data_IF_391514307461
#
_entry.id   IF_391514307461
#
_cell.length_a   1.000
_cell.length_b   1.000
_cell.length_c   1.000
_cell.angle_alpha   90.00
_cell.angle_beta   90.00
_cell.angle_gamma   90.00
#
_symmetry.space_group_name_H-M   'P 1'
#
loop_
_entity.id
_entity.type
_entity.pdbx_description
1 polymer ?
#
# COMPACT_ATOMS: atom_id res chain seq x y z
N UNK A 1 -26.47 12.12 -2.93
CA UNK A 1 -25.58 11.89 -3.73
C UNK A 1 -24.59 10.70 -3.56
N UNK A 2 -24.99 9.81 -4.36
CA UNK A 2 -23.88 8.64 -3.90
C UNK A 2 -22.66 8.30 -4.72
N UNK A 3 -21.36 8.44 -4.14
CA UNK A 3 -20.05 9.03 -4.81
C UNK A 3 -19.59 7.12 -5.27
N UNK A 4 -19.13 7.18 -6.31
CA UNK A 4 -18.79 5.76 -6.89
C UNK A 4 -17.61 5.79 -6.46
N UNK A 5 -16.72 4.41 -5.77
CA UNK A 5 -16.00 4.27 -5.79
C UNK A 5 -14.87 4.38 -6.24
N UNK A 6 -14.90 3.97 -7.60
CA UNK A 6 -13.86 4.54 -8.67
C UNK A 6 -13.69 5.76 -8.41
N UNK A 7 -14.27 6.63 -8.60
CA UNK A 7 -14.72 8.16 -9.04
C UNK A 7 -13.52 8.31 -7.39
N UNK A 8 -13.87 8.26 -6.72
CA UNK A 8 -13.42 8.42 -5.11
C UNK A 8 -12.19 8.20 -5.11
N UNK A 9 -11.88 7.10 -5.54
CA UNK A 9 -10.50 6.59 -5.42
C UNK A 9 -9.44 7.49 -6.51
N UNK A 10 -9.81 7.39 -7.90
CA UNK A 10 -9.00 8.58 -8.55
C UNK A 10 -8.95 9.77 -8.60
N UNK A 11 -9.89 10.41 -7.56
CA UNK A 11 -9.55 11.98 -7.15
C UNK A 11 -9.16 12.06 -5.79
N UNK A 12 -8.68 10.67 -5.00
CA UNK A 12 -8.00 11.19 -4.27
C UNK A 12 -6.65 11.63 -4.31
N UNK A 13 -6.26 12.85 -3.77
CA UNK A 13 -5.20 13.70 -4.52
C UNK A 13 -4.25 13.64 -3.02
N UNK A 14 -4.45 12.95 -1.85
CA UNK A 14 -3.37 12.91 -0.58
C UNK A 14 -4.18 11.92 0.25
N UNK A 15 -3.19 11.70 1.40
CA UNK A 15 -3.70 10.60 2.26
C UNK A 15 -4.80 10.63 2.69
N UNK A 16 -5.14 11.64 3.18
CA UNK A 16 -6.32 11.98 4.18
C UNK A 16 -7.34 11.90 3.89
N UNK A 17 -7.72 12.18 2.16
CA UNK A 17 -8.99 11.89 1.32
C UNK A 17 -8.99 10.00 0.98
N UNK A 18 -7.65 9.23 1.03
CA UNK A 18 -8.18 8.53 0.93
C UNK A 18 -8.27 7.13 1.94
N UNK A 19 -7.57 7.75 3.08
CA UNK A 19 -7.97 6.84 4.67
C UNK A 19 -9.51 6.45 4.82
N UNK A 20 -10.79 7.26 4.53
CA UNK A 20 -11.85 6.96 4.63
C UNK A 20 -12.22 6.19 3.72
N UNK A 21 -11.78 5.89 2.36
CA UNK A 21 -12.10 4.60 1.81
C UNK A 21 -10.84 3.88 2.05
N UNK A 22 -10.00 3.64 2.80
CA UNK A 22 -9.66 2.01 3.18
C UNK A 22 -9.79 2.12 4.87
N UNK A 23 -10.48 2.72 5.42
CA UNK A 23 -11.14 2.51 6.93
C UNK A 23 -12.38 1.54 6.47
N UNK A 24 -13.36 1.80 5.22
CA UNK A 24 -14.30 1.32 4.77
C UNK A 24 -14.72 0.21 4.03
N UNK A 25 -13.11 -0.13 3.92
CA UNK A 25 -12.80 -0.74 2.36
C UNK A 25 -12.95 -2.82 2.85
N UNK A 26 -14.18 -3.35 2.22
CA UNK A 26 -13.82 -4.61 2.15
C UNK A 26 -14.16 -5.28 1.17
N UNK A 27 -13.11 -6.27 0.72
CA UNK A 27 -12.89 -7.66 0.25
C UNK A 27 -13.39 -8.34 -0.14
N UNK A 28 -14.00 -8.82 -1.06
CA UNK A 28 -14.32 -10.15 -1.71
C UNK A 28 -14.14 -10.75 -3.34
N UNK A 29 -14.32 -11.89 -3.55
CA UNK A 29 -14.62 -12.35 -4.66
C UNK A 29 -15.52 -12.97 -5.30
N UNK A 30 -15.81 -13.32 -6.28
CA UNK A 30 -16.64 -13.29 -7.28
C UNK A 30 -16.54 -15.13 -7.34
N UNK A 31 -17.84 -15.88 -8.09
CA UNK A 31 -17.60 -16.58 -8.05
C UNK A 31 -16.91 -17.69 -9.26
N UNK A 32 -16.37 -16.46 -10.35
CA UNK A 32 -15.23 -17.08 -11.08
C UNK A 32 -14.12 -16.32 -10.44
N UNK A 33 -13.58 -16.32 -9.17
CA UNK A 33 -12.44 -15.68 -8.48
C UNK A 33 -11.84 -14.27 -9.27
N UNK A 34 -12.75 -13.47 -9.80
CA UNK A 34 -12.31 -12.05 -9.46
C UNK A 34 -12.39 -11.36 -8.40
N UNK A 35 -11.38 -10.94 -7.68
CA UNK A 35 -10.98 -10.32 -6.95
C UNK A 35 -11.26 -8.86 -6.91
N UNK A 36 -11.95 -8.45 -5.86
CA UNK A 36 -13.11 -6.66 -5.65
C UNK A 36 -12.77 -5.97 -4.88
N UNK A 37 -12.70 -4.73 -4.35
CA UNK A 37 -13.13 -4.45 -3.31
C UNK A 37 -14.73 -3.28 -2.83
N UNK A 38 -15.45 -3.43 -2.30
CA UNK A 38 -16.18 -2.45 -2.00
C UNK A 38 -16.01 -1.92 -0.35
N UNK A 39 -16.54 -0.13 -0.67
CA UNK A 39 -16.25 0.44 0.79
C UNK A 39 -17.91 0.89 0.86
N UNK A 40 -17.92 0.89 1.87
CA UNK A 40 -19.11 1.45 3.13
C UNK A 40 -19.33 2.87 2.67
N UNK A 41 -20.51 3.60 2.21
CA UNK A 41 -20.67 4.77 1.80
C UNK A 41 -20.53 5.02 0.37
N UNK A 42 -19.72 3.85 -0.64
CA UNK A 42 -19.75 4.35 -1.71
C UNK A 42 -20.59 3.19 -2.69
N UNK A 43 -20.36 3.64 -3.94
CA UNK A 43 -21.17 3.19 -4.79
C UNK A 43 -20.33 1.75 -5.81
N UNK A 44 -20.48 1.13 -5.83
CA UNK A 44 -19.62 -0.38 -7.07
C UNK A 44 -18.88 -0.82 -6.42
N UNK A 45 -17.76 -1.08 -7.10
CA UNK A 45 -16.67 -2.33 -6.91
C UNK A 45 -15.32 -1.53 -7.99
N UNK A 46 -14.43 -1.85 -7.05
CA UNK A 46 -12.89 -1.81 -7.76
C UNK A 46 -12.29 -3.19 -7.25
N UNK A 47 -11.34 -3.03 -8.66
CA UNK A 47 -10.24 -4.33 -8.64
C UNK A 47 -9.76 -4.39 -7.04
N UNK A 48 -8.75 -5.41 -6.44
CA UNK A 48 -8.44 -5.63 -5.13
C UNK A 48 -6.91 -5.14 -5.55
N UNK A 49 -6.49 -4.37 -6.59
CA UNK A 49 -4.99 -4.05 -6.36
C UNK A 49 -5.20 -2.24 -6.16
N UNK A 50 -6.82 -1.61 -6.51
CA UNK A 50 -6.85 -0.53 -6.94
C UNK A 50 -6.52 0.62 -5.61
N UNK A 51 -6.76 0.41 -4.51
CA UNK A 51 -6.25 1.14 -3.30
C UNK A 51 -5.26 0.98 -3.11
N UNK A 52 -3.97 -0.18 -3.45
CA UNK A 52 -3.10 -0.16 -3.31
C UNK A 52 -1.91 0.97 -4.55
N UNK A 53 -2.58 -0.05 -5.56
CA UNK A 53 -2.08 1.54 -6.99
C UNK A 53 -2.09 2.34 -6.80
N UNK A 54 -3.31 3.15 -6.24
CA UNK A 54 -3.38 4.44 -5.90
C UNK A 54 -2.34 4.95 -4.94
N UNK A 55 -2.67 4.36 -4.13
CA UNK A 55 -2.01 4.32 -2.92
C UNK A 55 -0.03 4.76 -2.93
N UNK A 56 0.33 3.79 -3.69
CA UNK A 56 1.81 4.29 -4.42
C UNK A 56 1.93 5.13 -5.35
N UNK A 57 0.82 5.36 -6.15
CA UNK A 57 0.73 6.86 -7.01
C UNK A 57 0.95 7.75 -6.26
N UNK A 58 -0.10 7.92 -4.92
CA UNK A 58 0.58 9.36 -3.88
C UNK A 58 1.94 9.45 -3.17
N UNK A 59 2.25 8.13 -3.07
CA UNK A 59 3.44 8.06 -2.36
C UNK A 59 4.58 8.67 -3.64
N UNK A 60 4.45 8.78 -4.57
CA UNK A 60 5.40 8.87 -5.63
C UNK A 60 4.97 11.08 -5.83
N UNK A 61 3.74 10.82 -6.16
CA UNK A 61 3.52 12.47 -5.97
C UNK A 61 3.62 13.52 -5.04
N UNK A 62 2.99 13.16 -3.87
CA UNK A 62 3.38 13.29 -2.05
C UNK A 62 4.22 12.85 -1.45
N UNK A 63 5.47 13.22 -2.03
CA UNK A 63 6.88 12.33 -0.95
C UNK A 63 6.97 13.30 0.30
N UNK A 64 6.09 14.21 0.50
CA UNK A 64 6.46 14.65 2.20
C UNK A 64 5.33 14.63 2.63
N UNK A 65 4.59 13.90 3.30
CA UNK A 65 3.65 13.56 3.70
C UNK A 65 3.60 14.59 5.17
N UNK A 66 2.70 15.44 5.86
CA UNK A 66 2.30 15.95 6.71
C UNK A 66 2.62 15.21 7.87
N UNK A 67 3.22 15.35 9.31
CA UNK A 67 2.94 14.82 10.70
C UNK A 67 1.56 13.57 10.68
N UNK A 68 0.38 14.45 10.15
CA UNK A 68 -0.78 13.91 10.25
C UNK A 68 -1.44 12.64 9.49
N UNK A 69 -0.73 13.16 8.01
CA UNK A 69 -1.04 12.20 7.37
C UNK A 69 0.27 11.16 7.73
N UNK A 70 1.33 11.33 8.23
CA UNK A 70 2.24 10.33 8.79
C UNK A 70 1.66 9.12 9.67
N UNK A 71 1.13 9.77 10.64
CA UNK A 71 0.00 9.15 11.17
C UNK A 71 -0.87 8.20 11.03
N UNK A 72 -1.88 8.79 10.19
CA UNK A 72 -2.78 7.99 9.37
C UNK A 72 -2.58 6.93 8.56
N UNK A 73 -1.45 7.55 7.48
CA UNK A 73 -0.86 6.40 7.10
C UNK A 73 -0.15 4.94 7.71
N UNK A 74 0.29 4.81 8.55
CA UNK A 74 0.50 3.89 9.54
C UNK A 74 -0.64 3.38 10.06
N UNK A 75 -1.61 3.81 9.98
CA UNK A 75 -3.19 3.62 10.40
C UNK A 75 -3.64 2.50 9.51
N UNK A 76 -3.50 3.15 8.03
CA UNK A 76 -4.24 2.61 6.71
C UNK A 76 -3.50 1.79 6.65
N UNK A 77 -1.81 1.56 6.40
CA UNK A 77 -1.29 0.50 5.25
C UNK A 77 -1.47 -0.62 5.82
N UNK A 78 -1.46 -0.77 7.39
CA UNK A 78 -2.26 -2.57 8.05
C UNK A 78 -3.31 -2.82 7.14
N UNK A 79 -4.04 -1.99 6.74
CA UNK A 79 -5.75 -2.06 6.44
C UNK A 79 -5.92 -2.60 5.03
N UNK A 80 -4.85 -1.92 4.13
CA UNK A 80 -4.44 -2.31 3.06
C UNK A 80 -3.98 -3.54 2.81
N UNK A 81 -3.08 -4.08 3.87
CA UNK A 81 -2.21 -5.41 3.78
C UNK A 81 -2.95 -6.57 4.15
N UNK A 82 -3.98 -6.36 4.98
CA UNK A 82 -5.27 -6.76 5.50
C UNK A 82 -6.64 -7.08 4.01
N UNK A 83 -6.97 -6.03 3.66
CA UNK A 83 -7.78 -6.59 2.47
C UNK A 83 -6.75 -7.64 1.55
N UNK A 84 -5.59 -8.05 1.29
CA UNK A 84 -4.80 -8.39 0.08
C UNK A 84 -4.79 -10.09 1.01
N UNK A 85 -4.19 -10.17 1.96
CA UNK A 85 -4.26 -11.31 3.35
C UNK A 85 -5.72 -11.69 3.28
N UNK A 86 -6.59 -11.23 3.99
CA UNK A 86 -8.32 -11.76 3.64
C UNK A 86 -9.06 -12.47 2.64
N UNK A 87 -8.50 -11.29 1.19
CA UNK A 87 -8.65 -12.12 0.25
C UNK A 87 -7.94 -13.50 -0.50
N UNK A 88 -7.10 -13.26 -0.11
CA UNK A 88 -6.02 -14.56 -0.56
C UNK A 88 -6.18 -15.58 0.32
N UNK A 89 -6.73 -15.43 1.47
CA UNK A 89 -6.80 -16.35 2.83
C UNK A 89 -8.27 -17.80 1.60
N UNK A 90 -7.76 -18.86 2.07
CA UNK A 90 -8.72 -19.97 1.27
C UNK A 90 -9.96 -20.23 1.96
N UNK A 91 -10.60 -19.71 2.59
CA UNK A 91 -11.78 -20.09 3.41
C UNK A 91 -12.81 -19.73 1.94
N UNK A 92 -12.47 -20.36 1.13
CA UNK A 92 -13.23 -20.22 0.03
C UNK A 92 -13.77 -21.52 -0.70
N UNK A 93 -14.76 -21.99 -1.04
CA UNK A 93 -15.78 -23.33 -1.37
C UNK A 93 -14.06 -23.81 -3.14
N UNK A 94 -14.60 -25.02 -3.08
CA UNK A 94 -13.17 -25.64 -4.00
C UNK A 94 -13.68 -25.11 -5.30
N UNK A 95 -14.85 -24.78 -5.80
CA UNK A 95 -14.76 -24.56 -7.26
C UNK A 95 -14.06 -22.90 -7.53
N UNK A 96 -14.93 -21.79 -7.08
CA UNK A 96 -14.17 -20.86 -6.32
C UNK A 96 -12.29 -20.82 -6.51
N UNK A 97 -12.23 -21.69 -5.60
CA UNK A 97 -10.55 -22.06 -5.64
C UNK A 97 -9.82 -22.39 -6.43
N UNK A 98 -10.45 -23.00 -7.32
CA UNK A 98 -10.04 -23.64 -8.94
C UNK A 98 -9.99 -22.75 -9.77
N UNK A 99 -10.71 -21.29 -9.57
CA UNK A 99 -11.39 -20.24 -10.78
C UNK A 99 -10.16 -19.08 -10.23
N UNK A 100 -10.46 -19.04 -9.18
CA UNK A 100 -8.71 -17.94 -8.58
C UNK A 100 -7.23 -18.91 -9.14
N UNK A 101 -6.98 -19.92 -8.65
CA UNK A 101 -5.84 -20.60 -8.90
C UNK A 101 -5.16 -20.67 -10.68
N UNK A 102 -6.61 -20.97 -11.34
CA UNK A 102 -6.33 -20.39 -12.70
C UNK A 102 -6.31 -19.00 -13.47
N UNK A 103 -6.45 -18.41 -12.70
CA UNK A 103 -6.52 -16.67 -12.83
C UNK A 103 -5.12 -16.37 -12.22
N UNK A 104 -4.69 -16.88 -11.30
CA UNK A 104 -3.39 -16.50 -10.92
C UNK A 104 -2.33 -17.01 -11.92
N UNK A 105 -2.29 -18.14 -12.45
CA UNK A 105 -1.75 -19.01 -13.18
C UNK A 105 -1.74 -18.20 -14.32
N UNK A 106 -2.92 -17.44 -14.92
CA UNK A 106 -2.87 -16.99 -16.25
C UNK A 106 -1.79 -14.97 -16.24
N UNK A 107 -2.41 -14.49 -14.57
CA UNK A 107 -1.67 -13.62 -14.34
C UNK A 107 -0.55 -13.73 -14.41
N UNK A 108 0.08 -14.84 -13.40
CA UNK A 108 1.59 -15.19 -13.66
C UNK A 108 2.32 -15.33 -15.10
N UNK A 109 1.80 -15.82 -16.28
CA UNK A 109 2.00 -16.22 -16.96
C UNK A 109 2.32 -14.47 -18.07
N UNK A 110 1.32 -14.03 -17.65
CA UNK A 110 1.03 -12.55 -18.34
C UNK A 110 2.73 -11.92 -17.51
N UNK A 111 2.52 -11.63 -16.38
CA UNK A 111 3.42 -11.12 -15.99
C UNK A 111 5.18 -11.63 -16.19
N UNK A 112 4.91 -12.61 -16.58
CA UNK A 112 6.59 -13.69 -16.88
C UNK A 112 7.11 -12.91 -18.45
N UNK A 113 5.61 -13.10 -19.12
CA UNK A 113 6.28 -12.62 -20.54
C UNK A 113 6.04 -11.14 -20.66
N UNK A 114 5.12 -10.59 -20.22
CA UNK A 114 4.51 -9.10 -20.82
C UNK A 114 4.64 -8.38 -19.93
N UNK A 115 5.15 -8.33 -18.30
CA UNK A 115 5.34 -7.51 -17.63
C UNK A 115 6.76 -7.36 -16.81
N UNK A 116 6.97 -5.88 -16.67
CA UNK A 116 8.43 -5.29 -15.94
C UNK A 116 8.45 -5.47 -14.09
N UNK A 117 8.51 -6.52 -13.70
CA UNK A 117 8.49 -5.96 -11.89
C UNK A 117 7.54 -7.31 -11.59
N UNK A 118 7.06 -7.26 -9.81
CA UNK A 118 6.21 -7.45 -9.46
C UNK A 118 4.95 -7.95 -8.95
N UNK A 119 4.53 -6.57 -10.28
CA UNK A 119 2.59 -6.79 -9.82
C UNK A 119 2.22 -5.57 -8.79
N UNK A 120 1.12 -5.29 -8.91
CA UNK A 120 0.86 -4.02 -7.46
C UNK A 120 1.03 -4.72 -6.14
N UNK A 121 0.16 -5.83 -5.79
CA UNK A 121 0.38 -6.51 -4.70
C UNK A 121 2.01 -7.16 -4.45
N UNK A 122 2.89 -7.56 -5.33
CA UNK A 122 4.34 -7.72 -4.79
C UNK A 122 5.16 -6.56 -4.70
N UNK A 123 4.70 -5.10 -5.72
CA UNK A 123 5.56 -4.11 -5.25
C UNK A 123 4.82 -3.49 -3.77
N UNK A 124 3.70 -3.81 -3.22
CA UNK A 124 2.95 -3.52 -2.19
C UNK A 124 4.11 -4.35 -1.29
N UNK A 125 3.98 -5.36 -1.06
CA UNK A 125 4.79 -6.28 -0.31
C UNK A 125 6.36 -6.01 -0.27
N UNK A 126 6.64 -5.59 -1.24
CA UNK A 126 8.29 -5.91 -0.85
C UNK A 126 8.81 -4.75 -0.09
N UNK A 127 7.76 -3.03 -0.30
CA UNK A 127 7.72 -1.91 0.30
C UNK A 127 7.11 -1.94 1.41
N UNK A 128 7.17 -3.34 2.22
CA UNK A 128 6.70 -3.15 3.61
C UNK A 128 5.07 -2.34 3.65
N UNK A 129 4.32 -2.66 2.73
CA UNK A 129 2.87 -1.97 2.64
C UNK A 129 2.89 -0.39 2.39
N UNK A 130 4.60 0.26 2.22
CA UNK A 130 4.65 1.56 2.26
C UNK A 130 4.71 2.07 4.18
N UNK A 131 4.80 1.44 4.98
CA UNK A 131 5.36 1.31 5.68
C UNK A 131 6.11 2.53 6.06
N UNK A 132 7.42 1.56 5.60
CA UNK A 132 8.59 2.74 5.77
C UNK A 132 7.99 3.95 5.29
N UNK A 133 7.59 4.22 4.05
CA UNK A 133 7.37 5.31 3.79
C UNK A 133 6.99 6.46 4.58
N UNK A 134 5.92 6.26 5.55
CA UNK A 134 5.43 7.10 6.76
C UNK A 134 6.59 7.39 7.78
N UNK A 135 7.62 6.20 8.06
CA UNK A 135 8.49 6.41 9.14
C UNK A 135 9.76 6.79 8.08
N UNK A 136 9.86 7.02 7.25
CA UNK A 136 11.18 7.90 7.01
C UNK A 136 10.81 9.06 6.40
N UNK A 137 12.32 10.31 6.11
CA UNK A 137 11.89 11.20 6.04
C UNK A 137 12.60 11.50 4.91
N UNK A 138 12.46 13.17 3.94
CA UNK A 138 13.02 13.15 2.93
C UNK A 138 14.14 14.04 3.56
N UNK A 139 15.51 14.74 2.82
CA UNK A 139 16.51 15.16 3.84
C UNK A 139 16.37 16.86 4.29
N UNK A 140 14.89 17.03 3.84
CA UNK A 140 14.56 18.68 3.96
C UNK A 140 13.59 18.68 5.27
N UNK A 141 12.98 17.46 5.34
CA UNK A 141 11.99 16.85 6.40
C UNK A 141 12.95 16.49 7.56
N UNK A 142 13.82 15.60 7.46
CA UNK A 142 14.76 15.40 8.86
C UNK A 142 15.53 16.70 9.08
N UNK A 143 15.99 17.67 8.54
CA UNK A 143 16.87 18.73 8.84
C UNK A 143 15.43 19.45 10.04
N UNK A 144 14.75 19.51 9.30
CA UNK A 144 13.41 19.85 10.08
C UNK A 144 12.86 19.57 11.44
N UNK A 145 12.55 18.16 11.32
CA UNK A 145 12.33 17.74 12.63
C UNK A 145 13.52 17.04 13.69
N UNK A 146 14.62 16.87 13.51
CA UNK A 146 15.20 16.32 14.13
C UNK A 146 16.37 17.60 14.27
N UNK A 147 16.72 18.87 13.54
CA UNK A 147 17.58 19.61 13.67
C UNK A 147 18.90 19.15 13.20
N UNK A 148 19.27 18.61 12.75
CA UNK A 148 20.36 17.80 11.92
C UNK A 148 20.28 17.28 10.89
N UNK A 149 21.20 17.42 9.88
CA UNK A 149 21.26 16.74 8.34
C UNK A 149 21.48 14.91 8.78
N UNK A 150 20.67 14.82 7.56
CA UNK A 150 20.63 13.01 7.52
C UNK A 150 21.77 12.68 7.46
N UNK A 151 21.91 11.33 8.06
CA UNK A 151 23.65 10.56 8.42
C UNK A 151 24.00 10.16 7.33
N UNK A 152 25.57 10.69 6.81
CA UNK A 152 25.77 10.00 5.46
C UNK A 152 26.80 9.00 5.74
N UNK A 153 26.14 8.25 4.28
CA UNK A 153 27.19 6.81 4.70
C UNK A 153 26.51 5.61 3.90
N UNK A 154 26.40 4.19 3.97
CA UNK A 154 25.54 3.56 2.93
C UNK A 154 24.62 2.75 4.29
N UNK A 155 23.06 4.05 4.39
CA UNK A 155 22.42 3.71 5.17
C UNK A 155 21.31 2.70 4.06
N UNK A 156 20.36 1.80 4.87
CA UNK A 156 19.27 1.73 4.12
C UNK A 156 18.21 3.08 3.81
N UNK A 157 18.12 3.69 2.46
CA UNK A 157 17.40 4.35 1.97
C UNK A 157 16.43 3.95 1.06
N UNK A 158 14.87 4.34 0.95
CA UNK A 158 14.25 3.81 0.13
C UNK A 158 14.02 4.78 -1.13
N UNK A 159 15.12 3.83 -1.97
CA UNK A 159 15.20 4.04 -3.27
C UNK A 159 13.96 3.89 -3.98
N UNK A 160 12.95 4.53 -4.01
CA UNK A 160 11.90 4.41 -5.60
C UNK A 160 12.37 5.29 -6.45
N UNK A 161 12.07 4.51 -7.77
CA UNK A 161 12.06 5.85 -8.74
C UNK A 161 11.35 7.38 -9.20
N UNK A 162 11.67 8.25 -9.21
CA UNK A 162 10.87 9.26 -8.93
C UNK A 162 10.46 9.82 -7.65
N UNK A 163 11.12 9.23 -6.37
CA UNK A 163 11.31 9.94 -4.85
C UNK A 163 12.81 10.44 -4.55
N UNK A 164 12.53 11.69 -3.93
CA UNK A 164 13.73 12.02 -3.20
C UNK A 164 13.73 10.86 -2.43
N UNK A 165 15.64 10.53 -2.15
CA UNK A 165 16.25 9.59 -0.91
C UNK A 165 15.44 10.24 0.39
N UNK A 166 15.81 8.92 1.36
CA UNK A 166 15.01 8.98 2.26
C UNK A 166 15.56 8.39 3.41
N UNK A 167 15.47 8.69 5.01
CA UNK A 167 16.24 8.73 5.87
C UNK A 167 14.87 8.19 7.36
N UNK A 168 15.22 6.98 7.84
CA UNK A 168 14.48 6.76 9.26
C UNK A 168 14.85 7.35 10.47
N UNK A 169 14.70 7.51 11.45
CA UNK A 169 14.11 8.54 12.51
C UNK A 169 15.65 8.15 13.37
N UNK A 170 16.45 8.81 13.87
CA UNK A 170 17.31 8.24 15.08
C UNK A 170 16.70 7.28 15.99
N UNK A 171 17.31 5.81 16.04
CA UNK A 171 16.83 4.92 16.75
C UNK A 171 15.62 3.71 16.52
N UNK A 172 15.44 4.30 14.82
CA UNK A 172 14.04 2.89 14.76
C UNK A 172 15.27 1.92 14.33
N UNK A 173 15.93 1.58 13.68
CA UNK A 173 16.24 0.48 14.21
C UNK A 173 16.38 -0.62 15.02
N UNK A 174 16.98 0.27 16.23
CA UNK A 174 16.71 -0.12 17.62
C UNK A 174 15.56 -0.37 18.06
N UNK A 175 13.97 0.11 17.69
CA UNK A 175 13.49 0.06 18.08
C UNK A 175 12.75 -1.02 17.40
N UNK A 176 12.61 -1.54 15.88
CA UNK A 176 12.14 -2.56 15.29
C UNK A 176 12.84 -3.72 16.02
N UNK A 177 14.11 -4.06 16.29
CA UNK A 177 14.66 -5.27 16.92
C UNK A 177 13.97 -5.46 18.24
N UNK A 178 13.39 -4.47 18.69
CA UNK A 178 12.82 -4.88 20.14
C UNK A 178 11.29 -5.06 20.22
N UNK A 179 10.48 -5.13 19.11
CA UNK A 179 9.23 -5.02 19.17
C UNK A 179 8.81 -6.73 18.53
N UNK A 180 10.24 -7.74 17.72
CA UNK A 180 9.62 -8.48 17.34
C UNK A 180 10.42 -9.55 18.41
N UNK A 181 9.86 -10.23 19.09
CA UNK A 181 10.12 -11.19 19.87
C UNK A 181 10.51 -12.53 19.03
N UNK A 182 11.68 -13.38 19.10
CA UNK A 182 11.60 -14.53 18.19
C UNK A 182 10.43 -15.30 18.82
#
# INVERSE_FOLDING_TARGET
>A
MTIHLQTALSRASNFLEIAPIVKNAKEDISFFGGRYIYAEGYEGTVDIDAIAARFMELQETHFEPTDEERKLGREITPLISKLYESNYSRDKNILTRIFCAFRDFLRNVWIFFFARGYGTRGSWSIDDGGIDFFDSYTSSQYQEVFGTPPPTGFIPHIASSGCPDRWFPPGYFNQVRLSDPD
#
